data_IF_393553011298
#
_entry.id   IF_393553011298
#
_cell.length_a   1.000
_cell.length_b   1.000
_cell.length_c   1.000
_cell.angle_alpha   90.00
_cell.angle_beta   90.00
_cell.angle_gamma   90.00
#
_symmetry.space_group_name_H-M   'P 1'
#
loop_
_entity.id
_entity.type
_entity.pdbx_description
1 polymer ?
#
# COMPACT_ATOMS: atom_id res chain seq x y z
N UNK A 1 -26.03 19.67 -2.14
CA UNK A 1 -24.93 18.82 -2.35
C UNK A 1 -24.02 19.53 -2.96
N UNK A 2 -22.86 19.34 -2.73
CA UNK A 2 -21.49 19.84 -3.07
C UNK A 2 -20.98 18.59 -3.98
N UNK A 3 -20.40 18.64 -5.07
CA UNK A 3 -19.48 17.59 -5.64
C UNK A 3 -18.01 17.83 -5.64
N UNK A 4 -17.54 16.78 -4.94
CA UNK A 4 -16.39 16.80 -5.38
C UNK A 4 -15.40 16.31 -6.57
N UNK A 5 -14.00 17.59 -6.58
CA UNK A 5 -14.09 17.30 -7.96
C UNK A 5 -12.04 16.62 -7.13
N UNK A 6 -12.12 16.77 -6.39
CA UNK A 6 -10.59 16.56 -5.43
C UNK A 6 -9.76 15.39 -6.50
N UNK A 7 -10.03 14.12 -6.72
CA UNK A 7 -9.32 13.27 -7.17
C UNK A 7 -8.34 12.66 -5.95
N UNK A 8 -7.17 11.81 -7.10
CA UNK A 8 -6.10 11.66 -6.08
C UNK A 8 -6.49 10.69 -5.07
N UNK A 9 -7.34 9.57 -4.99
CA UNK A 9 -7.72 9.09 -4.09
C UNK A 9 -8.90 9.32 -2.98
N UNK A 10 -9.15 10.97 -2.97
CA UNK A 10 -10.21 11.18 -2.11
C UNK A 10 -11.65 11.68 -3.00
N UNK A 11 -12.34 10.76 -3.15
CA UNK A 11 -13.87 10.29 -3.20
C UNK A 11 -14.43 9.88 -2.39
N UNK A 12 -15.58 10.06 -2.42
CA UNK A 12 -16.77 9.86 -1.55
C UNK A 12 -17.00 8.04 -1.56
N UNK A 13 -17.31 7.44 -0.35
CA UNK A 13 -17.68 5.90 -0.54
C UNK A 13 -18.84 6.23 0.33
N UNK A 14 -19.54 4.84 -0.01
CA UNK A 14 -21.04 4.51 0.68
C UNK A 14 -20.89 3.81 2.14
N UNK A 15 -20.98 5.04 3.34
CA UNK A 15 -20.96 4.16 4.42
C UNK A 15 -22.40 3.81 4.81
N UNK A 16 -22.40 2.50 5.08
CA UNK A 16 -23.95 2.16 5.37
C UNK A 16 -24.22 2.50 6.59
N UNK A 17 -25.52 2.49 6.85
CA UNK A 17 -26.21 3.40 8.24
C UNK A 17 -26.02 2.28 9.56
N UNK A 18 -26.02 0.69 9.59
CA UNK A 18 -25.62 0.09 10.11
C UNK A 18 -24.03 0.13 10.70
N UNK A 19 -23.34 0.32 10.09
CA UNK A 19 -21.50 0.61 10.47
C UNK A 19 -21.52 1.77 11.41
N UNK A 20 -22.13 2.75 10.56
CA UNK A 20 -22.43 4.26 11.12
C UNK A 20 -22.67 4.46 12.64
N UNK A 21 -23.49 3.49 12.63
CA UNK A 21 -23.88 3.66 13.91
C UNK A 21 -23.46 2.75 15.21
N UNK A 22 -23.12 1.63 14.28
CA UNK A 22 -22.99 0.61 15.18
C UNK A 22 -21.06 0.70 15.71
N UNK A 23 -20.26 1.29 14.73
CA UNK A 23 -18.77 1.28 14.82
C UNK A 23 -18.50 2.61 14.73
N UNK A 24 -18.74 3.60 13.88
CA UNK A 24 -17.91 4.70 14.45
C UNK A 24 -18.75 5.52 15.40
N UNK A 25 -19.97 5.87 15.52
CA UNK A 25 -20.66 6.31 16.40
C UNK A 25 -20.96 5.92 17.79
N UNK A 26 -20.14 4.47 17.83
CA UNK A 26 -20.40 3.55 19.12
C UNK A 26 -18.72 4.09 20.13
N UNK A 27 -18.85 4.91 20.86
CA UNK A 27 -17.65 5.28 21.99
C UNK A 27 -16.90 4.29 22.16
N UNK A 28 -17.20 2.84 22.33
CA UNK A 28 -16.62 2.15 22.57
C UNK A 28 -16.06 1.50 21.55
N UNK A 29 -15.52 1.76 20.29
CA UNK A 29 -14.68 2.17 19.70
C UNK A 29 -13.85 3.02 19.25
N UNK A 30 -14.40 4.38 19.14
CA UNK A 30 -13.37 5.69 18.67
C UNK A 30 -12.88 6.38 20.36
N UNK A 31 -12.90 5.70 21.42
CA UNK A 31 -12.56 6.18 22.27
C UNK A 31 -11.62 5.19 23.12
N UNK A 32 -11.35 4.38 22.45
CA UNK A 32 -10.11 2.83 22.63
C UNK A 32 -8.98 3.06 22.62
N UNK A 33 -7.92 3.02 23.43
CA UNK A 33 -6.72 2.85 23.27
C UNK A 33 -6.12 1.75 22.92
N UNK A 34 -4.92 2.32 22.42
CA UNK A 34 -4.35 0.72 21.39
C UNK A 34 -4.33 -0.09 22.84
N UNK A 35 -4.37 -1.63 21.88
CA UNK A 35 -4.84 -2.93 22.92
C UNK A 35 -3.20 -3.71 23.67
N UNK A 36 -2.09 -2.55 24.10
CA UNK A 36 -1.20 -3.34 24.69
C UNK A 36 -1.31 -4.17 25.50
N UNK A 37 -2.55 -4.62 26.07
CA UNK A 37 -2.77 -5.64 27.35
C UNK A 37 -3.76 -6.49 26.61
N UNK A 38 -3.92 -7.75 26.66
CA UNK A 38 -4.82 -8.67 25.42
C UNK A 38 -5.60 -9.48 26.17
N UNK A 39 -5.20 -9.01 27.54
CA UNK A 39 -6.76 -9.82 28.29
C UNK A 39 -7.23 -8.84 28.39
N UNK A 40 -7.33 -7.44 28.43
CA UNK A 40 -8.76 -6.41 28.68
C UNK A 40 -9.03 -6.03 26.96
N UNK A 41 -8.42 -6.30 26.58
CA UNK A 41 -8.34 -5.85 25.00
C UNK A 41 -9.12 -7.15 24.37
N UNK A 42 -9.66 -8.30 24.38
CA UNK A 42 -10.07 -9.80 23.82
C UNK A 42 -10.64 -9.43 22.68
N UNK A 43 -11.85 -8.49 22.60
CA UNK A 43 -12.78 -8.10 21.15
C UNK A 43 -11.87 -7.30 20.66
N UNK A 44 -11.06 -6.61 20.96
CA UNK A 44 -10.81 -5.44 20.02
C UNK A 44 -9.01 -6.46 19.45
N UNK A 45 -8.82 -7.39 19.96
CA UNK A 45 -7.88 -8.11 19.27
C UNK A 45 -8.68 -9.22 18.37
N UNK A 46 -9.75 -9.77 18.71
CA UNK A 46 -10.24 -10.36 17.59
C UNK A 46 -11.07 -9.07 16.44
N UNK A 47 -10.92 -8.30 16.52
CA UNK A 47 -11.54 -7.33 15.61
C UNK A 47 -10.38 -7.17 14.52
N UNK A 48 -9.04 -6.68 15.11
CA UNK A 48 -7.37 -6.53 14.42
C UNK A 48 -7.22 -8.26 13.63
N UNK A 49 -7.10 -9.06 14.35
CA UNK A 49 -7.33 -10.31 13.44
C UNK A 49 -8.47 -10.83 12.11
N UNK A 50 -9.98 -10.32 12.17
CA UNK A 50 -10.17 -10.17 11.60
C UNK A 50 -9.96 -9.41 10.38
N UNK A 51 -9.88 -8.02 10.48
CA UNK A 51 -9.25 -6.82 9.54
C UNK A 51 -7.87 -7.47 8.79
N UNK A 52 -6.96 -8.28 9.64
CA UNK A 52 -5.79 -8.79 8.92
C UNK A 52 -6.11 -10.08 8.07
N UNK A 53 -7.29 -11.21 8.56
CA UNK A 53 -7.64 -11.62 7.04
C UNK A 53 -8.56 -10.83 6.25
N UNK A 54 -8.98 -10.14 6.24
CA UNK A 54 -9.62 -9.27 5.55
C UNK A 54 -8.86 -9.04 4.50
N UNK A 55 -7.78 -8.03 4.89
CA UNK A 55 -6.31 -8.03 4.11
C UNK A 55 -6.03 -8.64 3.04
N UNK A 56 -5.74 -9.62 4.08
CA UNK A 56 -5.15 -10.92 2.77
C UNK A 56 -6.09 -11.65 2.15
N UNK A 57 -7.40 -11.99 2.44
CA UNK A 57 -8.24 -11.93 1.46
C UNK A 57 -8.37 -10.86 0.20
N UNK A 58 -8.66 -9.63 0.07
CA UNK A 58 -8.69 -8.64 -1.18
C UNK A 58 -7.07 -8.53 -1.26
N UNK A 59 -6.30 -8.34 -0.92
CA UNK A 59 -4.66 -7.82 -1.17
C UNK A 59 -4.29 -9.51 -2.01
N UNK A 60 -4.33 -10.85 -1.51
CA UNK A 60 -3.83 -12.26 -2.47
C UNK A 60 -2.61 -12.32 -1.46
N UNK A 61 -2.31 -11.40 -0.25
CA UNK A 61 -1.71 -11.51 0.21
C UNK A 61 -1.42 -12.42 1.70
N UNK A 62 -0.33 -13.53 1.69
CA UNK A 62 -0.43 -14.65 2.75
C UNK A 62 -0.10 -13.79 4.21
N UNK A 63 0.42 -12.93 4.67
CA UNK A 63 0.29 -12.12 5.60
C UNK A 63 0.16 -10.68 5.56
N UNK A 64 -0.75 -10.20 6.55
CA UNK A 64 -0.75 -9.01 7.07
C UNK A 64 -0.60 -8.18 8.55
N UNK A 65 -0.13 -7.01 8.46
CA UNK A 65 0.08 -6.45 9.65
C UNK A 65 -1.71 -5.90 10.37
N UNK A 66 -1.53 -5.38 11.14
CA UNK A 66 -3.06 -4.50 11.50
C UNK A 66 -2.84 -3.28 10.70
N UNK A 67 -1.99 -2.13 11.02
CA UNK A 67 -2.44 -1.08 9.87
C UNK A 67 -1.16 -0.21 10.35
N UNK A 68 -1.25 1.07 9.25
CA UNK A 68 0.21 1.98 9.29
C UNK A 68 -1.01 3.33 9.78
N UNK A 69 0.08 4.34 9.44
CA UNK A 69 -0.58 5.63 9.78
C UNK A 69 -1.86 6.07 8.57
N UNK A 70 -1.20 5.88 7.01
CA UNK A 70 -1.63 5.88 6.39
C UNK A 70 -0.75 5.38 4.82
N UNK A 71 -1.54 5.39 3.34
CA UNK A 71 -0.95 5.08 2.36
C UNK A 71 0.61 5.71 2.07
N UNK A 72 0.72 6.72 1.93
CA UNK A 72 1.85 6.84 1.62
C UNK A 72 3.15 6.82 3.18
N UNK A 73 3.27 7.13 4.16
CA UNK A 73 3.80 6.32 4.89
C UNK A 73 3.83 4.54 4.65
N UNK A 74 2.66 3.85 4.60
CA UNK A 74 3.14 2.25 4.08
C UNK A 74 3.75 2.67 3.03
N UNK A 75 3.65 3.20 2.27
CA UNK A 75 4.95 2.95 0.82
C UNK A 75 6.48 3.30 1.35
N UNK A 76 6.43 4.32 1.90
CA UNK A 76 7.63 3.98 2.81
C UNK A 76 8.01 3.27 3.66
N UNK A 77 7.36 2.73 4.19
CA UNK A 77 7.74 1.43 5.02
C UNK A 77 7.96 0.47 3.50
N UNK A 78 7.36 0.59 2.86
CA UNK A 78 7.48 -0.55 2.14
C UNK A 78 9.10 -0.68 1.25
N UNK A 79 9.17 0.35 1.16
CA UNK A 79 10.44 1.48 0.46
C UNK A 79 11.73 0.54 1.55
N UNK A 80 11.64 0.95 2.22
CA UNK A 80 12.66 0.70 3.54
C UNK A 80 12.94 -1.14 3.90
N UNK A 81 11.70 -1.96 3.81
CA UNK A 81 11.43 -2.91 3.95
C UNK A 81 12.41 -3.24 2.88
N UNK A 82 11.47 -3.32 1.60
CA UNK A 82 12.11 -3.70 0.44
C UNK A 82 14.22 -3.71 0.25
N UNK A 83 14.41 -2.17 1.09
CA UNK A 83 15.84 -1.83 1.32
C UNK A 83 16.71 -3.05 2.27
N UNK A 84 15.68 -3.34 3.03
CA UNK A 84 16.77 -3.55 4.26
C UNK A 84 16.45 -5.41 3.98
N UNK A 85 15.50 -5.75 2.44
CA UNK A 85 15.65 -7.94 2.81
C UNK A 85 16.37 -7.14 1.55
N UNK A 86 16.93 -6.61 0.82
CA UNK A 86 18.01 -6.96 -0.54
C UNK A 86 19.05 -6.92 -0.40
N UNK A 87 19.58 -8.15 -0.53
CA UNK A 87 21.20 -8.57 -0.47
C UNK A 87 22.25 -7.82 -1.42
N UNK A 88 21.80 -6.89 -2.28
CA UNK A 88 22.84 -6.52 -3.09
C UNK A 88 23.56 -5.22 -2.80
N UNK A 89 24.26 -4.36 -3.15
CA UNK A 89 24.31 -2.91 -2.84
C UNK A 89 23.98 -1.78 -3.74
N UNK A 90 22.71 -2.32 -4.19
CA UNK A 90 21.96 -1.39 -5.30
C UNK A 90 21.37 -0.36 -3.73
N UNK A 91 21.55 1.18 -4.20
CA UNK A 91 20.67 2.24 -3.39
C UNK A 91 19.43 2.54 -4.51
N UNK A 92 18.81 1.97 -5.61
CA UNK A 92 17.94 2.83 -6.13
C UNK A 92 16.72 2.50 -5.52
N UNK A 93 15.09 3.19 -6.03
CA UNK A 93 14.28 2.71 -5.75
C UNK A 93 13.76 3.24 -6.64
N UNK A 94 12.50 2.84 -7.43
CA UNK A 94 11.61 3.64 -8.37
C UNK A 94 10.62 3.18 -8.07
N UNK A 95 10.20 4.84 -8.29
CA UNK A 95 8.69 4.94 -7.67
C UNK A 95 7.62 4.85 -9.06
N UNK A 96 6.11 4.69 -9.61
CA UNK A 96 5.62 5.01 -10.84
C UNK A 96 5.79 5.96 -10.80
N UNK A 97 5.16 7.12 -11.57
CA UNK A 97 4.67 8.39 -11.98
C UNK A 97 3.72 8.71 -11.37
N UNK A 98 3.03 8.00 -11.93
CA UNK A 98 1.45 7.67 -11.76
C UNK A 98 0.71 7.00 -10.39
N UNK A 99 1.76 7.35 -8.84
CA UNK A 99 1.46 7.15 -7.89
C UNK A 99 0.78 8.74 -7.05
N UNK A 100 0.39 8.65 -6.37
CA UNK A 100 -0.60 9.42 -6.07
C UNK A 100 0.80 10.50 -5.21
N UNK A 101 0.69 12.08 -5.21
CA UNK A 101 1.66 12.87 -5.65
C UNK A 101 2.02 12.82 -3.91
N UNK A 102 1.12 12.80 -2.81
CA UNK A 102 1.37 12.71 -1.12
C UNK A 102 2.47 11.69 -1.25
N UNK A 103 2.20 10.61 -2.06
CA UNK A 103 2.91 9.40 -1.80
C UNK A 103 4.89 9.68 -1.95
N UNK A 104 4.36 10.21 -3.52
CA UNK A 104 5.99 10.47 -3.88
C UNK A 104 6.79 11.40 -3.08
N UNK A 105 6.20 12.23 -2.54
CA UNK A 105 6.87 13.27 -1.36
C UNK A 105 7.30 12.30 -0.21
N UNK A 106 6.29 11.28 0.09
CA UNK A 106 6.70 11.10 1.51
C UNK A 106 7.77 10.18 0.83
N UNK A 107 7.68 9.35 0.42
CA UNK A 107 8.76 8.72 -0.21
C UNK A 107 10.22 9.13 -0.66
N UNK A 108 10.50 10.68 -0.77
CA UNK A 108 11.71 11.41 -1.07
C UNK A 108 11.75 11.89 0.64
N UNK A 109 11.23 12.05 0.97
CA UNK A 109 11.48 12.80 2.40
C UNK A 109 11.91 11.33 3.10
N UNK A 110 11.53 10.52 2.72
CA UNK A 110 11.52 8.97 3.94
C UNK A 110 13.06 7.91 3.20
N UNK A 111 13.29 8.59 2.00
CA UNK A 111 14.89 8.45 0.84
C UNK A 111 16.04 8.68 1.39
N UNK A 112 15.93 10.35 1.32
CA UNK A 112 17.06 11.27 1.86
C UNK A 112 17.99 10.75 2.81
N UNK A 113 17.42 10.40 4.29
CA UNK A 113 18.54 10.76 4.91
C UNK A 113 19.10 8.73 5.44
N UNK A 114 18.31 8.18 4.55
CA UNK A 114 18.83 6.69 4.21
C UNK A 114 19.80 6.83 3.21
N UNK A 115 19.96 7.30 2.59
CA UNK A 115 20.79 7.53 1.33
C UNK A 115 20.01 6.73 -0.26
N UNK A 116 18.54 6.90 -0.29
CA UNK A 116 18.07 5.70 -1.05
C UNK A 116 18.12 6.67 -2.09
N UNK A 117 18.64 6.57 -3.54
CA UNK A 117 18.03 7.11 -4.84
C UNK A 117 16.53 6.84 -5.46
N UNK A 118 16.19 7.74 -4.62
CA UNK A 118 14.80 7.81 -5.53
C UNK A 118 14.61 8.25 -6.74
N UNK A 119 13.93 7.05 -7.85
CA UNK A 119 13.63 7.24 -9.05
C UNK A 119 12.47 7.82 -9.45
N UNK A 120 11.63 8.57 -9.84
CA UNK A 120 10.32 8.93 -10.00
C UNK A 120 10.23 8.61 -11.60
N UNK A 121 9.48 7.57 -12.74
CA UNK A 121 9.07 7.57 -14.00
C UNK A 121 8.71 6.64 -14.20
N UNK A 122 8.39 6.11 -15.78
CA UNK A 122 7.31 5.17 -16.23
C UNK A 122 8.11 3.67 -15.61
N UNK A 123 7.80 3.14 -14.74
CA UNK A 123 7.96 1.80 -14.35
C UNK A 123 8.40 0.82 -15.50
N UNK A 124 7.16 1.28 -16.87
CA UNK A 124 7.39 0.23 -17.39
C UNK A 124 8.80 0.20 -18.50
N UNK A 125 9.10 1.23 -18.73
CA UNK A 125 10.27 1.77 -19.24
C UNK A 125 11.68 1.43 -19.03
N UNK A 126 11.77 1.67 -16.97
CA UNK A 126 12.80 1.96 -16.63
C UNK A 126 13.02 0.80 -16.18
N UNK A 127 12.71 -0.66 -15.99
CA UNK A 127 12.75 -1.46 -14.85
C UNK A 127 13.77 -2.60 -15.39
N UNK A 128 13.89 -2.27 -17.09
CA UNK A 128 14.91 -3.27 -17.72
C UNK A 128 16.16 -2.53 -17.85
N UNK A 129 16.29 -1.21 -17.97
CA UNK A 129 17.89 -0.50 -17.95
C UNK A 129 18.17 0.21 -16.74
N UNK A 130 17.54 0.12 -15.38
CA UNK A 130 17.91 0.36 -14.23
C UNK A 130 18.71 -1.06 -13.31
N UNK A 131 19.28 -0.54 -12.44
CA UNK A 131 19.84 -1.70 -11.25
C UNK A 131 19.13 -0.80 -9.98
N UNK A 132 18.12 -1.72 -9.58
CA UNK A 132 16.88 -0.97 -8.22
C UNK A 132 16.99 -2.42 -6.88
N UNK A 133 16.61 -1.92 -5.78
CA UNK A 133 16.17 -3.27 -5.05
C UNK A 133 14.63 -3.08 -4.96
N UNK A 134 13.89 -2.08 -5.43
CA UNK A 134 12.71 -2.03 -5.45
C UNK A 134 11.93 -0.74 -6.28
N UNK A 135 10.35 -1.67 -6.25
CA UNK A 135 9.84 -0.31 -7.20
C UNK A 135 8.22 -0.58 -6.73
N UNK A 136 7.76 0.83 -7.18
CA UNK A 136 6.52 0.73 -6.23
C UNK A 136 5.74 1.41 -7.49
N UNK A 137 4.55 0.71 -7.26
CA UNK A 137 3.20 1.22 -8.51
C UNK A 137 2.12 1.41 -7.72
N UNK A 138 1.27 2.02 -8.51
CA UNK A 138 -0.10 2.50 -7.46
C UNK A 138 -1.08 1.78 -8.74
N UNK A 139 -1.95 1.54 -8.07
CA UNK A 139 -3.28 0.40 -8.15
C UNK A 139 -4.97 0.42 -8.05
N UNK A 140 -5.57 1.14 -8.37
CA UNK A 140 -5.78 2.04 -9.35
C UNK A 140 -4.71 3.24 -9.60
N UNK A 141 -3.96 3.66 -10.89
CA UNK A 141 -3.16 5.60 -10.22
C UNK A 141 -3.76 6.61 -10.09
N UNK A 142 -3.22 7.17 -10.11
CA UNK A 142 -3.83 8.53 -9.59
C UNK A 142 -5.01 9.24 -10.84
N UNK A 143 -4.66 8.95 -11.79
CA UNK A 143 -5.65 9.44 -12.63
C UNK A 143 -6.64 8.42 -12.83
N UNK A 144 -6.71 7.24 -12.49
CA UNK A 144 -7.83 6.36 -12.62
C UNK A 144 -7.31 5.21 -13.20
N UNK A 145 -6.66 5.15 -13.80
CA UNK A 145 -5.75 3.90 -15.42
C UNK A 145 -5.86 2.79 -14.08
N UNK A 146 -6.19 2.11 -15.06
CA UNK A 146 -5.88 0.70 -14.43
C UNK A 146 -5.25 -0.49 -15.83
N UNK A 147 -3.86 -0.26 -15.09
CA UNK A 147 -2.22 -0.39 -15.82
C UNK A 147 -2.62 -2.40 -15.64
N UNK A 148 -2.26 -2.81 -17.02
CA UNK A 148 -2.08 -4.11 -17.03
C UNK A 148 -0.57 -4.19 -16.45
N UNK A 149 -0.36 -4.61 -14.79
CA UNK A 149 0.81 -5.51 -14.31
C UNK A 149 1.42 -6.88 -14.35
N UNK A 150 0.63 -7.56 -14.94
CA UNK A 150 0.88 -8.82 -15.08
C UNK A 150 2.37 -8.71 -15.76
N UNK A 151 2.93 -9.50 -15.40
CA UNK A 151 4.62 -9.67 -15.64
C UNK A 151 5.34 -8.81 -15.21
N UNK A 152 4.94 -8.07 -14.85
CA UNK A 152 6.29 -7.14 -14.09
C UNK A 152 6.66 -7.30 -13.15
N UNK A 153 5.93 -8.08 -12.17
CA UNK A 153 6.75 -8.83 -11.03
C UNK A 153 7.53 -9.78 -11.25
N UNK A 154 7.87 -11.06 -12.73
CA UNK A 154 8.92 -11.09 -13.09
C UNK A 154 10.01 -10.51 -13.75
N UNK A 155 9.54 -9.50 -14.20
CA UNK A 155 10.82 -8.32 -14.56
C UNK A 155 11.86 -7.99 -13.82
N UNK A 156 11.16 -7.41 -12.17
CA UNK A 156 11.14 -7.34 -11.20
C UNK A 156 12.04 -7.89 -10.63
N UNK A 157 11.56 -9.33 -10.44
CA UNK A 157 12.35 -10.59 -10.01
C UNK A 157 13.55 -11.00 -10.74
N UNK A 158 13.56 -10.59 -11.85
CA UNK A 158 14.64 -11.07 -12.49
C UNK A 158 16.12 -10.08 -11.85
N UNK A 159 16.09 -9.36 -11.41
CA UNK A 159 16.49 -8.23 -10.90
C UNK A 159 17.04 -8.30 -9.48
N UNK A 160 16.44 -9.58 -8.94
CA UNK A 160 16.27 -9.67 -7.54
C UNK A 160 15.85 -8.48 -6.49
N UNK A 161 14.82 -7.90 -7.43
CA UNK A 161 13.87 -6.38 -6.37
C UNK A 161 12.90 -6.45 -6.21
N UNK A 162 12.46 -6.31 -5.30
CA UNK A 162 10.80 -6.42 -4.51
C UNK A 162 9.83 -5.61 -5.60
N UNK A 163 8.47 -6.05 -5.83
CA UNK A 163 7.81 -5.27 -6.44
C UNK A 163 6.65 -4.95 -5.10
N UNK A 164 6.63 -3.85 -4.88
CA UNK A 164 5.71 -3.20 -4.02
C UNK A 164 4.53 -2.33 -5.25
N UNK A 165 3.13 -2.63 -4.37
CA UNK A 165 2.06 -2.15 -4.74
C UNK A 165 1.24 -1.22 -3.83
N UNK A 166 1.19 0.05 -4.14
CA UNK A 166 -0.20 0.99 -3.77
C UNK A 166 -1.28 0.64 -4.12
N UNK A 167 -2.43 -0.28 -3.50
CA UNK A 167 -3.77 -0.22 -3.89
C UNK A 167 -5.09 0.45 -3.49
N UNK A 168 -5.99 0.85 -3.74
CA UNK A 168 -7.12 1.00 -2.95
C UNK A 168 -7.74 -0.47 -2.70
N UNK A 169 -8.30 -0.16 -1.10
CA UNK A 169 -8.77 -1.58 -1.03
C UNK A 169 -10.09 -2.07 -1.17
N UNK A 170 -10.64 -0.71 -1.61
CA UNK A 170 -12.00 -0.65 -1.76
C UNK A 170 -12.38 -1.08 -3.48
N UNK A 171 -11.47 -1.22 -4.68
CA UNK A 171 -11.02 -1.33 -5.79
C UNK A 171 -10.58 -2.76 -5.89
N UNK A 172 -10.24 -3.85 -4.98
CA UNK A 172 -9.22 -4.72 -5.12
C UNK A 172 -10.64 -5.68 -4.46
N UNK A 173 -12.33 -5.24 -4.23
CA UNK A 173 -13.33 -5.65 -4.57
C UNK A 173 -13.74 -6.34 -5.62
N UNK A 174 -13.24 -6.03 -6.99
CA UNK A 174 -13.52 -5.83 -8.59
C UNK A 174 -12.09 -6.10 -9.20
N UNK A 175 -10.76 -5.86 -8.74
CA UNK A 175 -10.04 -5.85 -9.61
C UNK A 175 -9.22 -6.97 -9.08
N UNK A 176 -8.29 -7.46 -9.94
CA UNK A 176 -7.58 -8.94 -9.53
C UNK A 176 -6.46 -8.51 -8.49
N UNK A 177 -5.90 -9.11 -7.35
CA UNK A 177 -5.47 -8.62 -6.08
C UNK A 177 -3.85 -8.73 -6.38
N UNK A 178 -2.92 -7.79 -5.81
CA UNK A 178 -2.09 -7.75 -6.57
C UNK A 178 -0.99 -8.98 -6.05
N UNK A 179 -1.28 -9.97 -5.12
CA UNK A 179 -0.64 -11.12 -4.36
C UNK A 179 -0.54 -11.84 -5.44
N UNK A 180 -1.78 -11.99 -6.31
CA UNK A 180 -2.37 -13.13 -7.37
C UNK A 180 -1.10 -12.89 -8.69
N UNK A 181 -0.89 -11.76 -8.77
CA UNK A 181 -0.01 -11.62 -10.39
C UNK A 181 1.89 -11.24 -9.43
N UNK A 182 1.65 -11.28 -8.23
CA UNK A 182 3.50 -11.20 -7.83
C UNK A 182 3.72 -10.44 -7.40
N UNK A 183 3.11 -9.90 -6.64
CA UNK A 183 3.58 -8.63 -5.62
C UNK A 183 3.83 -8.93 -4.30
N UNK A 184 5.42 -8.29 -3.78
CA UNK A 184 5.70 -8.99 -3.02
C UNK A 184 5.68 -8.57 -1.42
N UNK A 185 4.86 -7.02 -1.83
CA UNK A 185 4.57 -6.25 -0.95
C UNK A 185 3.02 -5.27 -1.07
N UNK A 186 2.06 -5.28 -0.66
CA UNK A 186 1.14 -4.60 -0.57
C UNK A 186 0.64 -3.70 0.16
N UNK A 187 0.54 -2.20 -0.07
CA UNK A 187 -0.24 -1.11 0.52
C UNK A 187 -0.70 -0.29 0.45
N UNK A 188 -2.27 -0.01 1.13
CA UNK A 188 -3.15 1.05 0.79
C UNK A 188 -4.00 1.92 1.65
#
# INVERSE_FOLDING_TARGET
VYKSFLGQGYYGTHTPAVIQRNVLENPAWYTSYTPYQAEISQGRMEAVLAFQTMICDLSGMPIANASLLDEATAAAEAMTLAHRMHKGQESTFIADRRCHPQTLEVLATRAEPLGIDLIIGDVADMVDEEQYFGVLVQYPTTEGDIPDWHGLAERVHDHKALLCVAADPLSLTLLTPPGEWGADIVVG
#
